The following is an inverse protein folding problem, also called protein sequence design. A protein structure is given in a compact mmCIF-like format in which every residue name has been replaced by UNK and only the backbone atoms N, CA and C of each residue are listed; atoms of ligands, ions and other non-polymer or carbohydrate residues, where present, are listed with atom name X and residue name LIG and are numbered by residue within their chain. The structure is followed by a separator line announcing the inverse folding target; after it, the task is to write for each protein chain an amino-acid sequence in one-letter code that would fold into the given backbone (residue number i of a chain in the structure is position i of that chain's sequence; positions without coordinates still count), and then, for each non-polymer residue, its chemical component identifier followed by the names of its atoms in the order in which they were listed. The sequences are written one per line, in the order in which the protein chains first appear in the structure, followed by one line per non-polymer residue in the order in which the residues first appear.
data_IF_854621142013
#
_entry.id   IF_854621142013
#
_cell.length_a   1.000
_cell.length_b   1.000
_cell.length_c   1.000
_cell.angle_alpha   90.00
_cell.angle_beta   90.00
_cell.angle_gamma   90.00
#
_symmetry.space_group_name_H-M   'P 1'
#
loop_
_entity.id
_entity.type
_entity.pdbx_description
1 polymer ?
#
# COMPACT_ATOMS: atom_id res chain seq x y z
N UNK A 1 1.55 -4.23 18.66
CA UNK A 1 1.92 -3.04 17.83
C UNK A 1 2.77 -1.93 19.06
N UNK A 2 3.91 -1.82 18.65
CA UNK A 2 4.95 -1.24 19.25
C UNK A 2 4.89 0.10 18.50
N UNK A 3 4.09 1.05 18.57
CA UNK A 3 4.26 2.68 18.29
C UNK A 3 5.41 3.50 18.65
N UNK A 4 6.47 3.60 17.92
CA UNK A 4 7.91 4.20 17.99
C UNK A 4 7.13 5.77 18.71
N UNK A 5 8.77 5.99 19.19
CA UNK A 5 8.39 6.98 20.18
C UNK A 5 8.61 8.58 19.64
N UNK A 6 8.16 9.38 19.81
CA UNK A 6 7.93 11.06 18.94
C UNK A 6 9.12 11.40 18.46
N UNK A 7 9.09 11.41 16.54
CA UNK A 7 9.88 12.85 16.61
C UNK A 7 9.29 14.19 16.53
N UNK A 8 10.73 14.74 16.08
CA UNK A 8 10.51 16.01 16.91
C UNK A 8 9.60 16.82 16.01
N UNK A 9 8.58 16.75 15.67
CA UNK A 9 7.60 17.68 15.29
C UNK A 9 7.50 19.23 15.54
N UNK A 10 8.88 20.00 16.50
CA UNK A 10 8.66 21.36 16.75
C UNK A 10 8.61 22.61 15.69
N UNK A 11 9.13 21.51 14.91
CA UNK A 11 9.59 22.51 13.53
C UNK A 11 8.72 23.11 12.52
N UNK A 12 7.95 21.97 12.27
CA UNK A 12 6.40 21.87 11.20
C UNK A 12 5.64 23.17 11.83
N UNK A 13 5.38 23.39 12.77
CA UNK A 13 4.51 24.54 13.51
C UNK A 13 4.73 25.50 13.24
N UNK A 14 6.35 26.20 13.00
CA UNK A 14 6.79 27.55 12.81
C UNK A 14 5.97 27.91 11.09
N UNK A 15 6.06 26.83 10.10
CA UNK A 15 6.24 26.79 8.93
C UNK A 15 4.27 27.33 8.59
N UNK A 16 3.65 27.03 9.38
CA UNK A 16 1.78 26.79 9.19
C UNK A 16 1.01 28.25 9.42
N UNK A 17 2.27 29.16 10.49
CA UNK A 17 1.32 29.98 10.89
C UNK A 17 0.95 31.74 9.79
N UNK A 18 1.48 31.47 8.24
CA UNK A 18 1.22 32.21 7.83
C UNK A 18 -0.22 32.16 6.88
N UNK A 19 -0.34 31.11 6.63
CA UNK A 19 -1.76 31.13 5.73
C UNK A 19 -3.49 31.95 6.34
N UNK A 20 -3.87 32.81 5.66
CA UNK A 20 -4.84 33.61 6.01
C UNK A 20 -6.10 32.43 5.74
N UNK A 21 -5.84 31.61 5.04
CA UNK A 21 -6.91 30.10 4.83
C UNK A 21 -6.91 28.82 5.60
N UNK A 22 -6.14 29.27 6.94
CA UNK A 22 -5.96 27.84 7.78
C UNK A 22 -7.19 27.54 8.06
N UNK A 23 -7.30 25.94 8.10
CA UNK A 23 -8.39 25.30 8.38
C UNK A 23 -7.95 25.01 9.39
N UNK A 24 -8.39 25.35 10.79
CA UNK A 24 -9.13 25.07 11.94
C UNK A 24 -9.97 23.67 12.56
N UNK A 25 -8.96 22.77 13.16
CA UNK A 25 -9.67 21.55 13.81
C UNK A 25 -9.66 21.54 15.29
N UNK A 26 -11.09 21.13 16.07
CA UNK A 26 -10.92 20.81 17.51
C UNK A 26 -11.60 19.50 17.71
N UNK A 27 -10.50 19.09 18.87
CA UNK A 27 -11.18 17.65 19.42
C UNK A 27 -11.80 17.73 20.79
N UNK A 28 -13.17 17.10 20.65
CA UNK A 28 -13.80 17.12 21.88
C UNK A 28 -12.88 16.26 23.08
N UNK A 29 -12.33 17.13 24.17
CA UNK A 29 -11.41 16.13 24.35
C UNK A 29 -12.23 16.30 26.05
N UNK A 30 -12.13 14.73 27.31
CA UNK A 30 -12.85 14.92 28.53
C UNK A 30 -11.46 14.83 29.67
N UNK A 31 -11.31 16.01 30.59
CA UNK A 31 -9.95 15.35 31.39
C UNK A 31 -10.40 15.96 32.38
N UNK A 32 -10.30 15.12 33.43
CA UNK A 32 -10.64 14.88 34.93
C UNK A 32 -12.10 15.23 35.26
N UNK A 33 -13.04 14.38 34.13
CA UNK A 33 -14.76 14.85 34.21
C UNK A 33 -15.23 16.01 33.41
N UNK A 34 -14.36 16.80 33.09
CA UNK A 34 -14.60 18.32 32.30
C UNK A 34 -14.10 18.17 30.84
N UNK A 35 -15.56 18.41 30.04
CA UNK A 35 -15.31 18.22 29.00
C UNK A 35 -15.34 19.81 28.17
N UNK A 36 -14.70 19.51 27.25
CA UNK A 36 -14.29 20.90 25.86
C UNK A 36 -13.63 20.51 24.53
N UNK A 37 -13.73 21.31 23.58
CA UNK A 37 -13.49 21.23 22.57
C UNK A 37 -12.17 22.22 22.09
N UNK A 38 -10.55 21.72 22.15
CA UNK A 38 -9.65 21.93 21.97
C UNK A 38 -9.26 22.06 21.13
N UNK A 39 -8.31 23.42 20.59
CA UNK A 39 -7.70 23.45 19.18
C UNK A 39 -6.58 22.33 19.15
N UNK A 40 -6.65 21.36 17.64
CA UNK A 40 -5.83 20.79 17.43
C UNK A 40 -5.68 20.77 16.08
N UNK A 41 -4.50 20.24 15.12
CA UNK A 41 -3.75 19.74 14.38
C UNK A 41 -4.11 18.30 13.74
N UNK A 42 -4.73 18.22 12.53
CA UNK A 42 -4.63 16.33 11.97
C UNK A 42 -3.26 16.39 11.66
N UNK A 43 -2.68 15.08 12.45
CA UNK A 43 -1.35 14.64 11.92
C UNK A 43 -1.05 13.49 11.00
N UNK A 44 -2.52 12.58 11.24
CA UNK A 44 -2.44 11.53 10.24
C UNK A 44 -4.34 11.17 10.12
N UNK A 45 -5.16 10.32 9.71
CA UNK A 45 -6.05 9.63 9.51
C UNK A 45 -6.37 8.29 9.10
N UNK A 46 -6.75 7.40 9.78
CA UNK A 46 -6.62 5.96 9.70
C UNK A 46 -7.79 5.80 9.66
N UNK A 47 -8.19 5.22 8.11
CA UNK A 47 -9.55 4.65 7.54
C UNK A 47 -9.67 3.38 7.75
N UNK A 48 -10.64 2.96 8.34
CA UNK A 48 -10.78 1.39 8.75
C UNK A 48 -12.07 0.90 7.88
N UNK A 49 -12.37 -0.57 7.70
CA UNK A 49 -14.09 -0.30 7.05
C UNK A 49 -14.96 -0.40 8.01
N UNK A 50 -15.00 -0.20 9.84
CA UNK A 50 -15.74 0.73 10.68
C UNK A 50 -15.84 1.73 10.61
N UNK A 51 -14.38 2.49 10.71
CA UNK A 51 -14.47 3.83 11.44
C UNK A 51 -13.42 4.41 11.05
N UNK A 52 -12.90 5.95 10.72
CA UNK A 52 -12.38 6.75 10.44
C UNK A 52 -11.51 7.22 11.50
N UNK A 53 -10.72 7.25 12.20
CA UNK A 53 -9.81 7.40 13.23
C UNK A 53 -8.87 8.82 12.99
N UNK A 54 -8.37 9.86 13.74
CA UNK A 54 -7.87 10.70 13.76
C UNK A 54 -6.96 11.33 14.51
N UNK A 55 -5.64 11.57 14.27
CA UNK A 55 -4.38 11.06 14.91
C UNK A 55 -4.24 12.69 14.95
N UNK A 56 -4.16 13.43 16.09
CA UNK A 56 -4.16 14.54 16.03
C UNK A 56 -3.43 15.64 17.02
N UNK A 57 -2.51 16.69 17.04
CA UNK A 57 -1.56 17.20 17.76
C UNK A 57 -2.55 18.08 18.34
N UNK A 58 -2.85 18.20 19.85
CA UNK A 58 -3.45 19.19 20.70
C UNK A 58 -2.71 20.10 20.80
N UNK A 59 -3.15 21.69 20.25
CA UNK A 59 -2.34 22.92 20.48
C UNK A 59 -2.79 23.31 22.03
N UNK A 60 -2.25 23.07 22.52
CA UNK A 60 -2.65 23.19 24.18
C UNK A 60 -1.34 24.09 25.26
N UNK A 61 -1.54 25.42 25.89
CA UNK A 61 -0.95 25.54 26.44
C UNK A 61 -0.59 24.63 27.77
N UNK A 62 -1.57 23.78 28.09
CA UNK A 62 -1.25 23.01 29.42
C UNK A 62 -0.08 22.05 29.28
N UNK A 63 0.32 22.34 30.18
CA UNK A 63 2.02 21.19 30.19
C UNK A 63 1.66 19.86 29.69
N UNK A 64 1.05 19.04 30.97
CA UNK A 64 0.47 17.67 30.68
C UNK A 64 0.16 17.15 29.40
N UNK A 65 -0.46 18.28 28.58
CA UNK A 65 -0.97 17.74 27.05
C UNK A 65 -0.09 18.73 25.71
N UNK A 66 0.96 19.11 26.20
CA UNK A 66 1.89 19.63 25.35
C UNK A 66 2.45 18.30 24.65
N UNK A 67 2.37 18.55 23.42
CA UNK A 67 2.30 17.27 22.40
C UNK A 67 2.17 15.90 22.85
N UNK A 68 0.71 16.14 22.84
CA UNK A 68 0.17 14.36 22.87
C UNK A 68 -0.34 14.73 21.72
N UNK A 69 0.05 13.33 20.88
CA UNK A 69 -0.78 12.52 19.86
C UNK A 69 -1.72 12.24 20.79
N UNK A 70 -2.78 12.09 20.27
CA UNK A 70 -4.08 11.52 20.57
C UNK A 70 -4.82 10.96 19.36
N UNK A 71 -5.64 9.88 19.74
CA UNK A 71 -6.28 9.26 17.93
C UNK A 71 -7.50 9.52 18.95
N UNK A 72 -8.74 9.55 17.80
CA UNK A 72 -9.79 10.20 18.16
C UNK A 72 -11.27 9.71 17.59
N UNK A 73 -11.99 9.39 17.80
CA UNK A 73 -13.28 8.87 17.08
C UNK A 73 -14.06 10.47 15.85
N UNK A 74 -14.32 10.13 14.92
CA UNK A 74 -14.92 10.96 14.24
C UNK A 74 -16.08 11.90 14.59
N UNK A 75 -16.65 11.44 15.73
CA UNK A 75 -17.83 12.09 16.39
C UNK A 75 -16.85 12.90 17.38
N UNK A 76 -15.59 13.00 18.09
CA UNK A 76 -15.04 13.42 18.99
C UNK A 76 -14.12 14.60 17.63
N UNK A 77 -13.98 14.98 16.43
CA UNK A 77 -13.49 16.04 16.16
C UNK A 77 -14.48 16.84 15.19
N UNK A 78 -14.51 18.00 14.86
CA UNK A 78 -15.09 18.85 13.89
C UNK A 78 -13.83 20.17 13.51
N UNK A 79 -14.52 20.37 12.66
CA UNK A 79 -13.37 21.36 11.54
C UNK A 79 -14.44 23.05 11.84
N UNK A 80 -13.51 23.67 11.67
CA UNK A 80 -14.02 25.77 12.42
C UNK A 80 -13.54 26.22 11.35
N UNK A 81 -14.37 26.96 10.81
CA UNK A 81 -13.60 28.53 9.99
C UNK A 81 -13.34 29.41 11.29
N UNK A 82 -12.33 30.18 11.64
CA UNK A 82 -12.31 31.17 12.16
C UNK A 82 -13.30 32.60 11.69
N UNK A 83 -14.21 32.63 12.48
CA UNK A 83 -15.12 33.31 12.11
C UNK A 83 -14.38 35.58 12.35
N UNK A 84 -14.37 35.91 11.36
CA UNK A 84 -13.63 37.48 11.26
C UNK A 84 -14.32 37.68 12.45
N UNK A 85 -13.94 38.12 13.87
CA UNK A 85 -14.25 39.00 15.01
C UNK A 85 -15.15 40.36 14.90
N UNK A 86 -15.14 40.58 13.51
CA UNK A 86 -16.15 41.55 12.91
C UNK A 86 -17.07 41.69 12.77
N UNK A 87 -17.57 40.24 12.52
CA UNK A 87 -18.98 39.98 12.00
C UNK A 87 -19.71 39.23 13.24
N UNK A 88 -18.83 38.93 14.78
CA UNK A 88 -19.73 38.74 16.06
C UNK A 88 -20.42 39.36 16.84
N UNK A 89 -20.21 40.71 16.53
CA UNK A 89 -20.96 41.81 16.86
C UNK A 89 -22.50 41.81 16.64
N UNK A 90 -23.02 40.79 16.29
CA UNK A 90 -24.08 40.59 16.15
C UNK A 90 -24.71 39.79 17.40
N UNK A 91 -25.56 40.62 18.24
CA UNK A 91 -26.55 40.65 19.22
C UNK A 91 -26.80 39.02 19.78
N UNK A 92 -26.31 37.96 20.65
CA UNK A 92 -26.81 37.07 21.12
C UNK A 92 -28.18 37.57 21.90
N UNK A 93 -28.82 36.75 21.72
CA UNK A 93 -30.28 36.18 22.49
C UNK A 93 -30.47 35.82 23.43
N UNK A 94 -31.51 36.06 24.67
CA UNK A 94 -31.05 35.64 25.77
C UNK A 94 -32.25 34.17 25.08
N UNK A 95 -31.90 32.87 26.09
CA UNK A 95 -32.25 31.81 25.26
C UNK A 95 -31.30 31.06 24.31
N UNK A 96 -30.53 31.62 23.70
CA UNK A 96 -29.34 31.38 22.69
C UNK A 96 -28.88 30.51 23.16
N UNK A 97 -28.44 29.17 22.72
CA UNK A 97 -27.27 27.90 22.78
C UNK A 97 -25.90 28.59 22.16
N UNK A 98 -24.40 28.82 22.85
CA UNK A 98 -23.60 29.48 22.57
C UNK A 98 -22.58 28.66 23.00
N UNK A 99 -21.32 28.49 22.80
CA UNK A 99 -19.92 27.80 22.98
C UNK A 99 -19.44 29.46 23.63
N UNK A 100 -18.52 29.46 25.07
CA UNK A 100 -17.25 30.07 25.58
C UNK A 100 -16.28 29.82 25.82
N UNK A 101 -15.11 30.29 24.88
CA UNK A 101 -13.34 30.17 25.69
C UNK A 101 -13.28 30.39 27.10
N UNK A 102 -13.00 29.53 27.69
CA UNK A 102 -12.88 29.69 29.24
C UNK A 102 -12.68 28.27 30.14
N UNK A 103 -12.00 28.34 31.29
CA UNK A 103 -11.47 27.62 32.53
C UNK A 103 -12.71 26.77 33.01
N UNK A 104 -12.31 25.84 33.70
CA UNK A 104 -13.29 25.29 34.35
C UNK A 104 -13.30 25.57 35.91
N UNK A 105 -14.62 25.91 36.12
CA UNK A 105 -14.19 26.24 37.54
C UNK A 105 -14.15 24.87 38.62
N UNK A 106 -13.71 23.66 38.79
CA UNK A 106 -13.36 22.80 39.31
C UNK A 106 -11.76 23.55 39.67
N UNK A 107 -11.84 23.70 41.61
CA UNK A 107 -10.48 23.94 42.11
C UNK A 107 -9.50 22.79 42.08
N UNK A 108 -9.83 21.92 42.00
CA UNK A 108 -8.68 20.97 41.59
C UNK A 108 -7.80 20.28 39.96
N UNK A 109 -8.95 21.26 39.32
CA UNK A 109 -8.16 21.35 38.30
C UNK A 109 -7.36 22.83 38.14
N UNK A 110 -5.67 22.82 37.38
CA UNK A 110 -5.11 23.68 37.49
C UNK A 110 -5.78 24.63 36.26
N UNK A 111 -5.89 26.32 36.70
CA UNK A 111 -6.87 26.39 35.38
C UNK A 111 -5.52 26.90 34.27
N UNK A 112 -4.08 26.56 34.42
CA UNK A 112 -3.21 26.37 33.45
C UNK A 112 -3.94 25.69 32.07
N UNK A 113 -4.58 24.75 32.36
CA UNK A 113 -4.10 23.46 31.89
C UNK A 113 -5.79 23.05 31.78
N UNK A 114 -6.61 23.81 30.98
CA UNK A 114 -8.04 23.58 30.85
C UNK A 114 -9.26 24.79 29.74
N UNK A 115 -7.84 25.39 29.09
CA UNK A 115 -9.05 26.37 28.36
C UNK A 115 -9.83 25.52 27.05
N UNK A 116 -11.07 26.23 26.81
CA UNK A 116 -11.79 25.07 25.61
C UNK A 116 -13.09 26.11 25.45
N UNK A 117 -13.37 25.61 24.61
CA UNK A 117 -15.06 26.17 24.06
C UNK A 117 -15.67 25.22 25.06
N UNK A 118 -16.87 25.81 25.79
CA UNK A 118 -17.82 24.88 26.06
C UNK A 118 -18.90 25.71 26.00
N UNK A 119 -20.18 24.74 25.97
CA UNK A 119 -21.93 25.12 25.51
C UNK A 119 -22.19 25.57 26.84
N UNK A 120 -23.32 26.69 26.38
CA UNK A 120 -24.28 26.99 27.73
C UNK A 120 -24.95 27.81 26.90
N UNK A 121 -25.96 28.31 28.07
CA UNK A 121 -27.35 29.30 27.23
C UNK A 121 -27.43 30.91 27.96
N UNK A 122 -27.60 31.61 26.89
CA UNK A 122 -27.48 33.09 27.43
C UNK A 122 -28.89 33.51 27.98
N UNK A 123 -28.26 33.93 29.84
CA UNK A 123 -29.43 34.02 30.37
C UNK A 123 -29.63 35.61 30.43
N UNK A 124 -28.63 36.36 29.82
CA UNK A 124 -28.91 38.10 30.08
C UNK A 124 -27.62 38.30 29.00
N UNK A 125 -28.15 39.83 28.42
CA UNK A 125 -27.60 40.50 27.59
C UNK A 125 -27.52 42.05 28.43
N UNK A 126 -26.27 42.34 28.47
CA UNK A 126 -26.27 43.84 28.98
C UNK A 126 -25.21 44.63 27.94
N UNK A 127 -25.39 45.14 27.15
CA UNK A 127 -24.19 45.92 26.25
C UNK A 127 -23.26 44.48 25.43
N UNK A 128 -22.06 45.19 25.93
CA UNK A 128 -20.93 43.73 25.69
C UNK A 128 -20.78 42.75 26.32
N UNK A 129 -21.74 42.63 27.71
CA UNK A 129 -21.42 41.70 28.79
C UNK A 129 -23.02 40.38 28.33
N UNK A 130 -22.46 39.34 28.52
CA UNK A 130 -23.17 38.14 28.22
C UNK A 130 -23.17 37.17 29.43
N UNK A 131 -23.89 37.07 29.91
CA UNK A 131 -24.41 36.14 31.13
C UNK A 131 -24.70 34.75 30.79
N UNK A 132 -24.19 33.76 31.15
CA UNK A 132 -23.98 32.44 30.29
C UNK A 132 -24.62 31.59 31.67
N UNK A 133 -25.11 30.61 31.41
CA UNK A 133 -25.86 29.08 32.39
C UNK A 133 -25.14 27.99 30.93
N UNK A 134 -24.35 27.23 31.89
CA UNK A 134 -23.65 26.53 31.42
C UNK A 134 -24.60 24.77 31.31
N UNK A 135 -24.52 23.97 30.69
CA UNK A 135 -25.19 23.23 30.08
C UNK A 135 -24.18 22.17 31.70
N UNK A 136 -25.90 21.51 32.45
CA UNK A 136 -25.25 21.03 33.62
C UNK A 136 -24.81 19.74 33.69
N UNK A 137 -26.04 18.79 32.51
CA UNK A 137 -24.99 17.47 32.24
C UNK A 137 -23.81 17.72 31.38
N UNK A 138 -23.27 18.73 31.01
CA UNK A 138 -21.92 18.36 30.33
C UNK A 138 -20.46 19.39 31.36
N UNK A 139 -20.95 20.07 31.85
CA UNK A 139 -20.39 21.11 32.92
C UNK A 139 -20.70 21.37 33.97
N UNK A 140 -20.94 20.37 35.16
CA UNK A 140 -21.76 20.29 36.50
C UNK A 140 -20.70 20.90 37.41
N UNK A 141 -19.26 21.12 37.12
CA UNK A 141 -18.09 21.69 37.47
C UNK A 141 -18.61 23.58 37.45
N UNK A 142 -18.93 24.02 36.77
CA UNK A 142 -19.22 25.20 35.74
C UNK A 142 -20.48 26.05 36.92
N UNK A 143 -19.79 26.83 36.82
CA UNK A 143 -21.21 28.19 37.89
C UNK A 143 -21.30 28.96 36.33
N UNK A 144 -22.62 30.03 36.80
CA UNK A 144 -22.66 30.72 35.72
C UNK A 144 -21.84 32.33 36.12
N UNK A 145 -21.33 32.45 35.06
CA UNK A 145 -20.39 33.10 34.63
C UNK A 145 -20.57 34.53 33.77
N UNK A 146 -20.14 35.67 33.73
CA UNK A 146 -20.16 37.26 32.89
C UNK A 146 -18.94 37.00 32.18
N UNK A 147 -19.30 37.21 31.02
CA UNK A 147 -18.07 37.07 29.50
C UNK A 147 -18.36 37.95 28.82
N UNK A 148 -17.43 38.40 28.17
CA UNK A 148 -17.84 39.76 26.72
C UNK A 148 -17.53 39.03 25.55
N UNK A 149 -18.28 39.53 24.63
CA UNK A 149 -18.97 39.20 23.63
C UNK A 149 -18.09 38.51 22.96
N UNK A 150 -16.91 38.95 22.97
CA UNK A 150 -15.72 38.53 22.15
C UNK A 150 -15.40 37.29 22.32
N UNK A 151 -15.57 36.55 23.66
CA UNK A 151 -14.90 35.03 24.21
C UNK A 151 -16.29 33.98 23.69
N UNK A 152 -17.46 34.51 23.48
CA UNK A 152 -18.40 33.51 22.75
C UNK A 152 -18.77 33.97 20.99
N UNK A 153 -18.84 32.36 20.59
CA UNK A 153 -19.62 32.60 19.48
C UNK A 153 -20.40 31.76 19.42
N UNK A 154 -21.53 31.75 18.65
CA UNK A 154 -22.46 30.96 17.81
C UNK A 154 -22.24 29.16 18.19
N UNK A 155 -23.12 28.42 18.52
CA UNK A 155 -22.63 26.85 18.66
C UNK A 155 -23.10 26.69 17.56
N UNK A 156 -21.76 26.45 17.19
CA UNK A 156 -21.53 25.29 15.76
C UNK A 156 -23.03 24.05 15.46
N UNK A 157 -23.57 24.47 14.68
CA UNK A 157 -24.80 23.61 14.54
C UNK A 157 -24.25 22.64 13.02
N UNK A 158 -24.18 21.54 12.76
CA UNK A 158 -23.56 21.00 11.60
C UNK A 158 -24.28 20.58 10.23
N UNK A 159 -24.64 21.69 9.97
CA UNK A 159 -24.83 22.69 8.90
C UNK A 159 -24.52 23.76 8.10
N UNK A 160 -23.80 24.53 9.40
CA UNK A 160 -23.03 25.47 8.77
C UNK A 160 -21.99 25.72 8.16
N UNK A 161 -22.27 26.00 6.89
CA UNK A 161 -21.31 26.14 5.24
C UNK A 161 -20.30 26.43 6.06
N UNK A 162 -19.44 27.06 7.13
CA UNK A 162 -18.39 27.35 7.68
C UNK A 162 -17.45 26.11 8.24
N UNK A 163 -18.01 25.09 8.79
CA UNK A 163 -17.75 23.39 9.11
C UNK A 163 -16.85 22.99 7.75
N UNK A 164 -15.76 22.40 8.44
CA UNK A 164 -15.09 21.48 7.08
C UNK A 164 -16.23 20.13 7.87
N UNK A 165 -16.91 19.39 6.60
CA UNK A 165 -17.44 18.11 6.22
C UNK A 165 -16.24 17.07 6.83
N UNK A 166 -15.65 16.59 7.90
CA UNK A 166 -14.93 15.88 8.59
C UNK A 166 -14.62 14.58 7.81
N UNK A 167 -16.00 14.22 7.32
CA UNK A 167 -16.42 13.36 6.31
C UNK A 167 -15.43 13.15 4.68
N UNK A 168 -15.58 14.41 4.72
CA UNK A 168 -15.12 14.75 3.04
C UNK A 168 -13.15 14.44 3.50
N UNK A 169 -12.83 14.45 4.70
CA UNK A 169 -11.43 14.31 4.25
C UNK A 169 -11.01 13.02 4.38
N UNK A 170 -9.76 12.89 3.75
CA UNK A 170 -9.01 11.71 3.24
C UNK A 170 -7.44 11.62 3.31
N UNK A 171 -6.96 10.35 2.74
CA UNK A 171 -5.77 10.34 2.87
C UNK A 171 -5.41 9.35 1.47
N UNK A 172 -4.11 10.25 1.15
CA UNK A 172 -3.27 9.89 -0.49
C UNK A 172 -2.12 9.35 0.61
N UNK A 173 -1.41 8.00 0.19
CA UNK A 173 0.14 7.93 0.27
C UNK A 173 0.66 7.37 -0.83
N UNK A 174 1.98 8.57 -0.44
CA UNK A 174 3.00 8.21 -1.88
C UNK A 174 4.08 7.68 -1.61
N UNK A 175 3.62 6.25 -1.89
CA UNK A 175 5.42 5.75 -1.74
C UNK A 175 6.68 5.87 -2.18
N UNK A 176 7.91 5.99 -1.54
CA UNK A 176 9.03 6.37 -2.39
C UNK A 176 9.77 5.43 -2.38
N UNK A 177 10.60 5.56 -3.11
CA UNK A 177 11.96 4.89 -4.13
C UNK A 177 12.81 4.49 -3.05
N UNK A 178 13.05 3.56 -2.95
CA UNK A 178 14.47 3.29 -1.64
C UNK A 178 15.64 4.48 -1.89
N UNK A 179 16.17 4.91 -2.66
CA UNK A 179 16.77 6.11 -3.47
C UNK A 179 16.30 7.29 -2.77
N UNK A 180 15.31 7.89 -2.93
CA UNK A 180 14.37 8.98 -2.39
C UNK A 180 14.13 8.97 -0.85
N UNK A 181 14.01 7.55 -0.45
CA UNK A 181 13.36 7.40 0.89
C UNK A 181 14.77 7.49 1.83
N UNK A 182 16.19 7.01 1.27
CA UNK A 182 17.29 6.96 2.19
C UNK A 182 17.68 8.79 1.75
N UNK A 183 17.72 9.56 0.60
CA UNK A 183 18.21 11.01 0.48
C UNK A 183 16.95 11.80 1.47
N UNK A 184 15.79 11.44 1.62
CA UNK A 184 14.61 12.25 2.30
C UNK A 184 15.18 11.91 3.83
N UNK A 185 15.84 10.49 4.52
CA UNK A 185 15.92 10.71 5.79
C UNK A 185 16.75 10.85 6.40
N UNK A 186 18.13 11.28 5.12
CA UNK A 186 19.78 11.89 5.21
C UNK A 186 19.00 13.07 5.50
N UNK A 187 18.39 13.92 4.51
CA UNK A 187 17.83 15.32 4.34
C UNK A 187 17.05 16.13 6.35
N UNK A 188 15.92 15.46 7.03
CA UNK A 188 15.92 15.32 7.96
C UNK A 188 16.02 14.39 9.15
N UNK A 189 16.99 14.02 9.07
CA UNK A 189 18.09 12.95 10.11
C UNK A 189 19.25 13.84 10.40
N UNK A 190 19.99 14.56 9.60
CA UNK A 190 21.73 14.77 9.53
C UNK A 190 21.33 16.79 10.33
N UNK A 191 22.60 16.52 10.53
CA UNK A 191 22.79 17.58 11.55
C UNK A 191 22.89 19.30 10.17
N UNK A 192 23.15 20.17 10.84
CA UNK A 192 22.88 21.77 10.21
C UNK A 192 23.45 21.91 8.73
N UNK A 193 24.28 21.16 8.51
CA UNK A 193 25.00 20.95 7.15
C UNK A 193 23.50 20.57 5.42
N UNK A 194 22.03 20.39 6.21
CA UNK A 194 21.63 20.29 4.99
C UNK A 194 20.18 21.03 5.70
N UNK A 195 20.25 22.00 7.02
CA UNK A 195 19.66 23.01 6.88
C UNK A 195 18.73 23.78 5.67
N UNK A 196 19.78 24.08 4.74
CA UNK A 196 18.86 24.81 3.53
C UNK A 196 18.75 23.91 2.68
N UNK A 197 18.92 22.73 2.55
CA UNK A 197 18.10 21.52 1.72
C UNK A 197 16.58 21.65 2.12
N UNK A 198 16.52 20.95 3.75
CA UNK A 198 15.50 20.86 4.03
C UNK A 198 14.45 21.88 4.43
N UNK A 199 14.82 22.82 4.35
CA UNK A 199 13.66 24.19 4.11
C UNK A 199 13.34 24.41 2.51
N UNK A 200 14.14 24.51 2.05
CA UNK A 200 13.89 24.18 0.14
C UNK A 200 12.92 23.09 0.29
N UNK A 201 12.62 22.23 0.67
CA UNK A 201 12.35 20.90 0.37
C UNK A 201 11.12 20.98 1.40
N UNK A 202 10.74 21.48 2.09
CA UNK A 202 9.68 21.45 3.29
C UNK A 202 8.74 23.19 2.34
N UNK A 203 9.50 24.00 1.52
CA UNK A 203 9.05 25.34 1.01
C UNK A 203 8.60 24.74 0.18
N UNK A 204 8.90 23.85 -0.66
CA UNK A 204 8.03 22.65 -1.57
C UNK A 204 7.04 22.18 -1.71
N UNK A 205 6.84 21.40 -0.25
CA UNK A 205 5.62 20.83 -0.11
C UNK A 205 4.91 21.80 0.34
N UNK A 206 5.17 22.92 1.00
CA UNK A 206 3.84 23.61 1.45
C UNK A 206 3.57 24.71 -0.02
N UNK A 207 4.68 24.64 -0.60
CA UNK A 207 3.81 25.57 -2.03
C UNK A 207 2.65 24.31 -2.41
N UNK A 208 3.13 23.25 -2.71
CA UNK A 208 2.10 22.40 -3.29
C UNK A 208 0.55 22.46 -2.20
N UNK A 209 0.86 22.21 -1.20
CA UNK A 209 -0.02 22.09 -0.09
C UNK A 209 -1.32 23.31 -0.47
N UNK A 210 -1.06 24.25 -0.65
CA UNK A 210 -1.49 25.59 -0.58
C UNK A 210 -2.24 25.71 -2.07
N UNK A 211 -1.27 25.22 -3.36
CA UNK A 211 -1.65 25.16 -4.22
C UNK A 211 -3.10 24.40 -4.78
N UNK A 212 -2.74 23.08 -4.02
CA UNK A 212 -3.78 21.81 -4.31
C UNK A 212 -4.72 22.34 -3.39
N UNK A 213 -4.95 23.21 -2.15
CA UNK A 213 -5.69 23.26 -1.13
C UNK A 213 -5.81 22.37 -0.04
N UNK A 214 -5.03 21.48 -0.20
CA UNK A 214 -4.76 20.05 0.82
C UNK A 214 -4.25 20.63 2.88
N UNK A 215 -4.87 20.08 3.02
CA UNK A 215 -4.49 20.52 4.69
C UNK A 215 -3.28 20.39 4.79
N UNK A 216 -2.49 18.96 4.52
CA UNK A 216 -0.99 18.49 5.11
C UNK A 216 -0.39 17.74 3.82
N UNK A 217 0.44 18.30 4.00
CA UNK A 217 1.57 16.88 2.74
C UNK A 217 3.34 17.32 3.70
N UNK A 218 2.96 15.71 4.15
CA UNK A 218 4.62 15.53 5.02
C UNK A 218 5.04 13.90 4.70
N UNK A 219 6.09 13.90 4.70
CA UNK A 219 7.08 12.90 4.75
C UNK A 219 6.73 12.15 6.31
N UNK A 220 6.51 10.74 6.08
CA UNK A 220 6.23 10.00 7.42
C UNK A 220 7.23 9.17 7.43
N UNK A 221 7.47 9.20 8.89
CA UNK A 221 8.89 8.04 9.18
C UNK A 221 8.41 7.10 9.68
N UNK A 222 8.67 5.96 9.06
CA UNK A 222 8.40 4.46 9.20
C UNK A 222 9.93 4.18 10.59
N UNK A 223 9.55 3.15 10.88
CA UNK A 223 11.18 2.55 11.72
C UNK A 223 12.22 3.08 11.99
N UNK A 224 12.66 3.22 10.65
CA UNK A 224 14.05 4.12 10.23
C UNK A 224 14.51 4.74 8.97
N UNK A 225 13.32 4.82 8.40
CA UNK A 225 13.35 5.67 7.14
C UNK A 225 11.90 6.17 6.87
N UNK A 226 12.30 7.50 6.40
CA UNK A 226 10.92 8.00 5.68
C UNK A 226 10.74 7.29 4.31
N UNK A 227 9.40 6.29 3.93
CA UNK A 227 9.10 5.47 2.90
C UNK A 227 8.13 6.00 2.13
N UNK A 228 7.42 6.90 3.02
CA UNK A 228 6.44 7.63 2.13
C UNK A 228 6.10 9.02 2.62
N UNK A 229 5.15 9.43 1.58
CA UNK A 229 5.10 11.08 2.39
C UNK A 229 3.67 10.65 2.13
N UNK A 230 2.81 11.91 2.91
CA UNK A 230 1.39 11.55 3.35
C UNK A 230 0.84 12.55 3.05
N UNK A 231 -0.61 12.45 2.16
CA UNK A 231 -1.32 13.56 1.81
C UNK A 231 -2.99 13.94 2.26
N UNK A 232 -3.10 14.86 3.18
CA UNK A 232 -4.62 14.60 3.87
C UNK A 232 -5.09 16.18 2.86
N UNK A 233 -6.26 16.07 3.40
CA UNK A 233 -7.35 16.81 2.73
C UNK A 233 -8.51 16.39 1.97
N UNK A 234 -9.12 17.36 1.32
CA UNK A 234 -10.85 16.92 0.66
C UNK A 234 -10.57 15.71 -0.07
N UNK A 235 -11.39 14.76 -0.08
CA UNK A 235 -10.83 13.40 -0.91
C UNK A 235 -10.93 14.05 -2.60
N UNK A 236 -11.79 15.35 -3.10
CA UNK A 236 -12.07 15.17 -4.35
C UNK A 236 -10.27 16.19 -4.90
N UNK A 237 -9.75 16.89 -3.65
CA UNK A 237 -7.99 17.27 -3.72
C UNK A 237 -7.33 16.73 -3.82
N UNK A 238 -7.14 15.36 -3.11
CA UNK A 238 -6.19 14.42 -2.76
C UNK A 238 -5.14 14.01 -4.13
N UNK A 239 -6.25 13.86 -5.41
CA UNK A 239 -5.54 13.41 -6.30
C UNK A 239 -5.24 14.08 -7.27
N UNK A 240 -5.13 15.78 -6.91
CA UNK A 240 -4.32 16.40 -7.62
C UNK A 240 -3.00 17.18 -7.02
N UNK A 241 -3.26 16.83 -5.24
CA UNK A 241 -1.85 17.12 -4.79
C UNK A 241 -1.29 15.76 -5.00
N UNK A 242 -1.54 14.64 -4.66
CA UNK A 242 -1.03 13.14 -5.36
C UNK A 242 0.02 13.42 -6.62
N UNK A 243 -0.63 14.00 -7.46
CA UNK A 243 0.17 14.05 -8.66
C UNK A 243 1.26 15.37 -8.72
N UNK A 244 0.72 15.85 -8.28
CA UNK A 244 1.63 17.49 -7.87
C UNK A 244 2.94 17.03 -7.08
N UNK A 245 3.15 16.37 -6.34
CA UNK A 245 4.37 15.53 -5.07
C UNK A 245 4.59 14.96 -5.28
N UNK A 246 4.51 13.51 -6.69
CA UNK A 246 5.01 12.96 -7.64
C UNK A 246 5.79 13.55 -8.46
N UNK A 247 5.28 14.64 -9.25
CA UNK A 247 6.01 15.30 -10.10
C UNK A 247 7.59 15.97 -9.39
N UNK A 248 7.18 16.06 -8.55
CA UNK A 248 8.28 16.92 -7.54
C UNK A 248 9.18 15.49 -6.88
N UNK A 249 8.70 14.64 -6.37
CA UNK A 249 9.54 13.58 -6.26
C UNK A 249 10.11 13.23 -7.89
N UNK A 250 9.84 13.07 -8.65
CA UNK A 250 10.83 12.58 -9.96
C UNK A 250 11.50 13.93 -10.62
N UNK A 251 11.53 14.82 -10.52
CA UNK A 251 11.86 15.99 -10.48
C UNK A 251 13.47 15.57 -9.62
N UNK A 252 13.31 15.30 -8.46
CA UNK A 252 14.30 15.58 -7.32
C UNK A 252 15.38 13.79 -7.36
N UNK A 253 14.30 12.74 -8.02
CA UNK A 253 15.15 11.68 -8.68
C UNK A 253 15.78 11.74 -9.68
N UNK A 254 15.69 12.40 -10.64
CA UNK A 254 16.61 12.84 -11.89
C UNK A 254 17.41 13.68 -11.34
N UNK A 255 17.15 14.80 -10.48
CA UNK A 255 18.76 15.17 -10.32
C UNK A 255 19.47 14.25 -9.44
N UNK A 256 19.74 13.52 -8.49
CA UNK A 256 19.94 12.73 -7.75
C UNK A 256 20.38 11.55 -8.47
N UNK A 257 19.80 11.03 -9.42
CA UNK A 257 20.81 10.09 -10.54
C UNK A 257 21.53 10.94 -11.73
N UNK A 258 21.72 12.37 -11.87
CA UNK A 258 22.68 13.55 -12.15
C UNK A 258 24.26 13.39 -11.81
N UNK A 259 23.47 13.82 -10.32
CA UNK A 259 24.56 13.74 -9.47
C UNK A 259 25.70 12.79 -9.42
N UNK A 260 24.97 11.41 -8.76
CA UNK A 260 25.16 10.05 -8.70
C UNK A 260 26.03 9.87 -10.21
N UNK A 261 25.96 9.79 -11.62
CA UNK A 261 26.46 9.71 -12.41
C UNK A 261 27.59 10.11 -12.71
N UNK A 262 27.43 12.13 -12.47
CA UNK A 262 28.85 12.54 -12.26
C UNK A 262 29.64 12.06 -11.20
N UNK A 263 29.09 11.97 -10.26
CA UNK A 263 30.15 11.39 -9.15
C UNK A 263 31.00 10.06 -9.84
N UNK A 264 30.31 9.23 -10.39
CA UNK A 264 31.01 8.31 -10.93
C UNK A 264 31.63 8.03 -12.22
N UNK A 265 31.72 9.33 -12.78
CA UNK A 265 32.64 9.58 -14.36
C UNK A 265 34.09 10.48 -13.76
N UNK A 266 33.54 11.16 -12.34
CA UNK A 266 34.41 11.98 -11.96
C UNK A 266 35.64 11.31 -10.76
N UNK A 267 35.23 9.97 -10.17
CA UNK A 267 36.13 9.55 -9.21
C UNK A 267 35.96 7.83 -9.34
N UNK A 268 36.87 7.25 -10.26
CA UNK A 268 36.56 6.16 -10.75
C UNK A 268 37.33 5.42 -9.09
N UNK A 269 37.54 5.71 -8.62
CA UNK A 269 38.06 5.43 -6.92
C UNK A 269 36.97 5.28 -6.14
N UNK A 270 35.19 5.74 -5.92
CA UNK A 270 34.13 5.29 -5.63
C UNK A 270 33.70 3.95 -5.56
N UNK A 271 34.13 3.90 -6.86
CA UNK A 271 33.92 2.35 -7.46
C UNK A 271 34.56 1.25 -6.74
N UNK A 272 35.59 2.01 -5.84
CA UNK A 272 36.27 0.75 -4.67
C UNK A 272 35.63 0.92 -3.87
N UNK A 273 34.46 1.63 -3.15
CA UNK A 273 33.02 1.91 -2.00
C UNK A 273 32.25 0.60 -2.10
N UNK A 274 32.21 -0.05 -3.18
CA UNK A 274 31.75 -1.60 -2.98
C UNK A 274 32.23 -2.61 -2.57
N UNK A 275 31.73 -2.42 -1.12
CA UNK A 275 32.71 -3.56 0.18
C UNK A 275 32.37 -4.45 -0.09
N UNK A 276 31.30 -5.51 -0.69
CA UNK A 276 30.94 -6.12 -1.25
C UNK A 276 30.95 -7.04 -2.33
N UNK A 277 31.71 -7.76 -2.76
CA UNK A 277 31.97 -8.01 -4.24
C UNK A 277 31.32 -9.15 -4.34
N UNK A 278 30.46 -10.37 -5.40
CA UNK A 278 30.22 -11.11 -5.41
C UNK A 278 30.22 -12.21 -6.96
N UNK A 279 30.85 -13.01 -7.05
CA UNK A 279 31.33 -13.52 -8.30
C UNK A 279 30.04 -15.22 -8.52
N UNK A 280 29.55 -14.69 -9.93
CA UNK A 280 28.38 -16.05 -9.76
C UNK A 280 28.99 -16.38 -11.44
N UNK A 281 28.77 -17.59 -11.55
CA UNK A 281 29.47 -18.12 -12.64
C UNK A 281 28.09 -18.85 -13.48
N UNK A 282 27.50 -18.62 -14.71
CA UNK A 282 26.34 -18.94 -15.42
C UNK A 282 26.68 -19.25 -16.84
N UNK A 283 26.00 -20.93 -17.03
CA UNK A 283 26.10 -21.09 -18.30
C UNK A 283 26.51 -20.24 -19.47
N UNK A 284 27.00 -20.42 -20.80
CA UNK A 284 26.84 -19.25 -21.48
C UNK A 284 25.71 -19.47 -22.47
N UNK A 285 24.67 -20.38 -22.76
CA UNK A 285 23.74 -20.44 -22.84
C UNK A 285 22.59 -20.06 -22.32
N UNK A 286 22.93 -19.26 -21.23
CA UNK A 286 21.95 -18.39 -20.39
C UNK A 286 22.07 -17.76 -20.06
N UNK A 287 23.11 -16.63 -20.34
CA UNK A 287 23.56 -15.65 -20.42
C UNK A 287 22.62 -14.53 -20.91
N UNK A 288 22.34 -15.18 -21.88
CA UNK A 288 21.20 -14.01 -22.79
C UNK A 288 20.16 -13.70 -22.32
N UNK A 289 19.61 -15.20 -21.60
CA UNK A 289 18.27 -14.54 -20.93
C UNK A 289 17.93 -13.65 -19.53
N UNK A 290 19.91 -13.69 -19.12
CA UNK A 290 19.87 -12.92 -17.51
C UNK A 290 20.19 -11.66 -18.31
N UNK A 291 20.62 -11.11 -19.51
CA UNK A 291 20.97 -9.91 -20.28
C UNK A 291 19.36 -9.37 -20.57
N UNK A 292 18.83 -10.10 -20.98
CA UNK A 292 17.08 -9.46 -21.50
C UNK A 292 17.76 -9.15 -23.10
N UNK A 293 16.91 -8.58 -23.80
CA UNK A 293 16.78 -7.78 -24.83
C UNK A 293 17.26 -6.23 -24.54
N UNK A 294 18.37 -6.12 -25.04
CA UNK A 294 19.05 -4.50 -24.93
C UNK A 294 19.37 -4.25 -23.49
N UNK A 295 20.19 -5.49 -22.62
CA UNK A 295 19.90 -5.56 -21.34
C UNK A 295 19.52 -4.83 -20.14
N UNK A 296 17.72 -5.20 -20.12
CA UNK A 296 16.68 -4.47 -19.61
C UNK A 296 16.74 -5.36 -18.15
N UNK A 297 16.93 -6.73 -18.55
CA UNK A 297 16.39 -7.65 -17.06
C UNK A 297 18.09 -7.22 -16.38
N UNK A 298 19.30 -6.66 -16.53
CA UNK A 298 20.38 -6.38 -15.99
C UNK A 298 19.90 -5.39 -15.17
N UNK A 299 19.25 -4.21 -16.15
CA UNK A 299 18.93 -2.98 -15.35
C UNK A 299 18.22 -2.59 -14.40
N UNK A 300 16.95 -3.68 -14.79
CA UNK A 300 15.98 -3.35 -13.98
C UNK A 300 16.71 -3.96 -12.39
N UNK A 301 17.63 -5.33 -12.42
CA UNK A 301 17.84 -5.87 -11.09
C UNK A 301 19.17 -4.75 -10.38
N UNK A 302 20.22 -4.05 -11.29
CA UNK A 302 20.52 -3.08 -10.55
C UNK A 302 19.98 -2.32 -10.43
N UNK A 303 18.45 -1.72 -10.57
CA UNK A 303 17.69 -0.90 -10.17
C UNK A 303 17.13 -0.91 -9.35
N UNK A 304 16.35 -2.31 -8.70
CA UNK A 304 15.65 -3.00 -7.70
C UNK A 304 16.55 -3.20 -6.73
N UNK A 305 18.18 -3.86 -6.37
CA UNK A 305 18.79 -4.17 -5.89
C UNK A 305 19.76 -3.00 -5.19
N UNK A 306 19.95 -1.85 -5.99
CA UNK A 306 21.07 -0.90 -6.12
C UNK A 306 22.57 -1.54 -6.02
N UNK A 307 22.81 -2.53 -6.43
CA UNK A 307 23.83 -3.24 -6.81
C UNK A 307 24.37 -2.57 -8.45
N UNK A 308 25.73 -2.79 -8.91
CA UNK A 308 26.16 -2.91 -10.23
C UNK A 308 26.87 -4.75 -10.37
N UNK A 309 26.20 -4.37 -11.87
CA UNK A 309 26.30 -5.66 -12.24
C UNK A 309 27.12 -5.58 -13.58
N UNK A 310 28.16 -6.66 -13.52
CA UNK A 310 29.10 -6.46 -14.65
C UNK A 310 29.39 -8.36 -15.21
N UNK A 311 29.14 -7.30 -16.93
CA UNK A 311 28.99 -9.28 -17.70
C UNK A 311 30.80 -9.29 -17.59
N UNK A 312 31.40 -10.12 -17.44
CA UNK A 312 33.23 -10.24 -18.24
C UNK A 312 32.39 -10.44 -19.38
N UNK A 313 33.38 -10.02 -20.78
CA UNK A 313 33.83 -10.40 -21.98
C UNK A 313 34.39 -11.62 -22.18
N UNK A 314 33.71 -12.82 -22.22
CA UNK A 314 34.88 -13.84 -22.93
C UNK A 314 33.93 -15.34 -21.55
N UNK A 315 34.34 -16.38 -21.92
CA UNK A 315 34.22 -17.59 -21.31
C UNK A 315 35.10 -17.48 -20.32
N UNK A 316 34.51 -18.17 -19.04
CA UNK A 316 35.19 -19.14 -17.97
C UNK A 316 35.18 -20.22 -18.01
N UNK A 317 36.00 -21.16 -17.81
CA UNK A 317 36.60 -22.31 -17.92
C UNK A 317 35.47 -23.12 -19.47
N UNK A 318 35.98 -22.20 -20.47
CA UNK A 318 34.97 -23.08 -21.93
C UNK A 318 33.67 -22.60 -21.68
N UNK A 319 32.41 -23.24 -21.08
CA UNK A 319 31.51 -23.20 -21.32
C UNK A 319 30.38 -21.88 -20.20
N UNK A 320 31.34 -21.63 -18.99
CA UNK A 320 30.43 -20.75 -18.02
C UNK A 320 31.26 -19.11 -18.21
N UNK A 321 30.44 -18.45 -18.14
CA UNK A 321 30.26 -16.58 -18.14
C UNK A 321 30.84 -16.34 -16.32
N UNK A 322 31.77 -15.54 -16.18
CA UNK A 322 31.69 -14.88 -14.74
C UNK A 322 30.36 -13.39 -15.00
N UNK A 323 29.96 -13.80 -13.95
CA UNK A 323 29.65 -11.90 -13.42
C UNK A 323 29.37 -11.70 -12.23
N UNK A 324 30.28 -10.52 -11.88
CA UNK A 324 30.63 -9.28 -11.00
C UNK A 324 29.18 -8.75 -10.77
N UNK A 325 28.80 -9.37 -9.24
CA UNK A 325 27.64 -8.07 -8.76
C UNK A 325 28.34 -7.80 -7.29
N UNK A 326 28.39 -6.20 -7.51
CA UNK A 326 28.94 -5.61 -6.30
C UNK A 326 27.84 -4.32 -5.70
N UNK A 327 28.10 -4.30 -4.39
CA UNK A 327 27.18 -3.53 -3.93
C UNK A 327 27.47 -2.70 -2.43
N UNK A 328 26.66 -2.15 -1.72
CA UNK A 328 26.91 -1.24 -0.42
C UNK A 328 26.83 -2.68 0.70
N UNK A 329 25.32 -3.22 0.36
CA UNK A 329 25.12 -4.14 1.45
C UNK A 329 25.17 -5.67 0.82
N UNK A 330 25.87 -6.89 1.92
CA UNK A 330 26.04 -8.16 1.30
C UNK A 330 24.48 -8.66 1.03
N UNK A 331 23.37 -7.81 1.45
CA UNK A 331 22.20 -8.88 1.79
C UNK A 331 21.68 -8.32 0.14
N UNK A 332 21.69 -7.19 -0.33
CA UNK A 332 21.28 -6.72 -1.37
C UNK A 332 22.25 -7.63 -2.88
N UNK A 333 23.55 -7.82 -2.72
CA UNK A 333 24.54 -8.51 -3.34
C UNK A 333 24.09 -9.68 -3.32
N UNK A 334 23.68 -10.36 -2.12
CA UNK A 334 23.49 -12.11 -2.07
C UNK A 334 22.18 -11.71 -3.09
N UNK A 335 21.34 -11.19 -2.71
CA UNK A 335 19.66 -11.09 -3.24
C UNK A 335 20.02 -11.00 -4.54
N UNK A 336 20.66 -10.33 -5.02
CA UNK A 336 20.81 -9.72 -7.10
C UNK A 336 21.56 -11.33 -6.99
N UNK A 337 22.40 -11.54 -7.01
CA UNK A 337 23.81 -12.66 -7.19
C UNK A 337 22.69 -13.80 -7.76
N UNK A 338 21.37 -14.69 -6.12
CA UNK A 338 20.75 -15.12 -6.74
C UNK A 338 19.63 -15.08 -8.00
N UNK A 339 19.27 -14.11 -8.35
CA UNK A 339 18.28 -13.94 -9.49
C UNK A 339 19.12 -14.03 -10.34
N UNK A 340 20.80 -13.81 -9.89
CA UNK A 340 21.41 -14.09 -11.81
C UNK A 340 21.75 -15.67 -11.74
N UNK A 341 21.92 -16.38 -10.53
CA UNK A 341 22.23 -17.22 -10.65
C UNK A 341 21.48 -18.79 -11.43
N UNK A 342 20.85 -18.57 -12.76
CA UNK A 342 20.39 -19.29 -13.30
C UNK A 342 21.13 -20.42 -13.63
N UNK A 343 20.13 -21.62 -13.55
CA UNK A 343 20.74 -22.87 -13.76
C UNK A 343 20.20 -23.49 -15.02
N UNK A 344 20.20 -24.32 -15.96
CA UNK A 344 19.93 -24.78 -17.12
C UNK A 344 19.67 -26.80 -16.68
N UNK A 345 18.48 -27.21 -16.46
CA UNK A 345 18.81 -28.57 -15.76
C UNK A 345 18.25 -29.32 -17.29
N UNK A 346 18.10 -30.47 -17.06
CA UNK A 346 17.49 -32.04 -18.12
C UNK A 346 16.99 -32.77 -16.83
N UNK A 347 15.81 -32.73 -17.32
CA UNK A 347 14.87 -33.14 -16.14
C UNK A 347 14.53 -34.61 -17.18
N UNK A 348 15.35 -35.69 -16.91
CA UNK A 348 14.94 -37.12 -17.80
C UNK A 348 13.07 -37.58 -17.93
N UNK A 349 12.46 -38.21 -18.60
CA UNK A 349 11.24 -38.69 -19.12
C UNK A 349 11.34 -39.97 -19.46
N UNK A 350 10.68 -40.44 -19.01
CA UNK A 350 10.28 -42.04 -19.79
C UNK A 350 9.59 -41.74 -21.16
N UNK A 351 9.89 -42.46 -22.18
CA UNK A 351 9.54 -42.12 -22.87
C UNK A 351 8.01 -42.51 -23.67
N UNK A 352 7.28 -43.30 -22.89
CA UNK A 352 6.34 -43.95 -22.35
C UNK A 352 5.36 -42.89 -21.75
N UNK A 353 5.74 -42.09 -21.10
CA UNK A 353 5.11 -40.66 -20.39
C UNK A 353 5.09 -39.62 -21.10
N UNK A 354 6.23 -39.51 -22.25
CA UNK A 354 6.00 -37.79 -23.09
C UNK A 354 4.35 -37.37 -23.13
N UNK A 355 3.39 -37.80 -23.64
CA UNK A 355 2.32 -37.23 -23.99
C UNK A 355 1.53 -37.07 -22.79
N UNK A 356 1.74 -37.75 -21.59
CA UNK A 356 0.77 -37.11 -20.38
C UNK A 356 1.90 -36.36 -20.03
N UNK A 357 2.86 -36.17 -20.00
CA UNK A 357 3.67 -35.02 -19.00
C UNK A 357 3.77 -34.17 -20.38
N UNK A 358 3.58 -33.70 -21.35
CA UNK A 358 3.18 -32.39 -22.19
C UNK A 358 1.83 -32.29 -21.97
N UNK A 359 0.99 -33.01 -22.34
CA UNK A 359 -0.52 -32.91 -22.40
C UNK A 359 -0.27 -32.43 -23.60
N UNK A 360 -2.07 -31.97 -24.18
CA UNK A 360 -2.50 -31.58 -25.38
C UNK A 360 -1.85 -29.71 -25.34
N UNK A 361 -1.31 -30.24 -26.40
CA UNK A 361 -0.83 -28.61 -27.04
C UNK A 361 0.33 -27.83 -25.87
N UNK A 362 1.21 -28.76 -25.09
CA UNK A 362 1.97 -28.75 -23.72
C UNK A 362 1.60 -28.31 -22.83
N UNK A 363 0.13 -27.97 -22.64
CA UNK A 363 -0.41 -27.35 -21.51
C UNK A 363 0.02 -27.62 -20.37
N UNK A 364 0.40 -29.01 -20.22
CA UNK A 364 0.96 -29.57 -18.81
C UNK A 364 2.45 -28.57 -18.35
N UNK A 365 3.32 -28.70 -19.97
CA UNK A 365 4.47 -27.35 -19.67
C UNK A 365 4.10 -26.22 -18.79
N UNK A 366 3.46 -25.50 -19.95
CA UNK A 366 2.73 -24.52 -19.39
C UNK A 366 2.68 -24.00 -17.58
N UNK A 367 1.62 -25.18 -17.09
CA UNK A 367 1.06 -25.51 -15.80
C UNK A 367 2.42 -26.07 -15.21
N UNK A 368 3.34 -26.55 -15.42
CA UNK A 368 4.48 -26.99 -14.62
C UNK A 368 5.40 -25.30 -14.40
N UNK A 369 5.41 -24.59 -15.85
CA UNK A 369 5.96 -23.33 -15.47
C UNK A 369 5.56 -22.45 -14.27
N UNK A 370 4.15 -22.38 -14.46
CA UNK A 370 3.64 -21.34 -13.73
C UNK A 370 3.39 -21.83 -12.23
N UNK A 371 3.61 -22.68 -12.17
CA UNK A 371 3.57 -23.31 -10.84
C UNK A 371 4.86 -23.56 -10.09
N UNK A 372 5.62 -23.74 -10.88
CA UNK A 372 7.37 -23.69 -10.00
C UNK A 372 7.77 -22.46 -10.38
N UNK A 373 7.36 -21.61 -11.62
CA UNK A 373 7.95 -20.25 -11.60
C UNK A 373 9.34 -19.89 -12.38
N UNK A 374 9.74 -21.26 -13.14
CA UNK A 374 10.67 -21.42 -13.90
C UNK A 374 10.52 -20.24 -14.99
N UNK A 375 11.85 -19.69 -15.89
CA UNK A 375 11.79 -18.57 -16.95
C UNK A 375 11.26 -19.31 -18.03
N UNK A 376 12.34 -20.63 -18.35
CA UNK A 376 12.00 -21.77 -19.95
C UNK A 376 11.83 -22.71 -19.37
N UNK A 377 10.90 -23.22 -19.85
CA UNK A 377 10.56 -24.90 -19.95
C UNK A 377 10.49 -25.51 -21.47
N UNK A 378 11.45 -26.55 -21.83
CA UNK A 378 10.78 -26.92 -22.96
C UNK A 378 11.07 -28.66 -22.90
N UNK A 379 11.08 -28.97 -24.12
CA UNK A 379 10.98 -30.96 -23.96
C UNK A 379 11.98 -31.17 -25.14
N UNK A 380 13.40 -32.06 -24.96
CA UNK A 380 14.44 -31.93 -25.66
C UNK A 380 14.33 -33.31 -25.63
N UNK A 381 14.53 -34.20 -27.47
CA UNK A 381 14.63 -35.26 -28.00
C UNK A 381 16.18 -35.22 -27.76
N UNK A 382 16.63 -36.93 -26.96
CA UNK A 382 18.41 -36.82 -27.38
C UNK A 382 18.04 -37.72 -28.85
N UNK A 383 18.83 -37.69 -29.90
CA UNK A 383 18.26 -38.14 -31.42
C UNK A 383 19.19 -39.16 -31.29
N UNK A 384 20.50 -39.69 -30.15
CA UNK A 384 21.01 -40.30 -30.42
C UNK A 384 20.22 -42.16 -29.52
N UNK A 385 19.92 -40.99 -28.33
CA UNK A 385 19.25 -42.25 -27.15
C UNK A 385 17.69 -42.52 -27.50
N UNK A 386 17.24 -41.59 -28.36
CA UNK A 386 15.86 -41.35 -28.21
C UNK A 386 15.32 -41.28 -26.66
N UNK A 387 15.36 -40.99 -25.74
CA UNK A 387 15.42 -40.64 -24.96
C UNK A 387 14.88 -39.03 -24.42
N UNK A 388 13.66 -38.33 -23.94
CA UNK A 388 13.44 -37.17 -23.57
C UNK A 388 13.68 -36.90 -22.48
N UNK A 389 14.13 -35.75 -22.44
CA UNK A 389 14.15 -34.65 -21.42
C UNK A 389 13.48 -33.06 -21.61
N UNK A 390 13.04 -32.74 -20.23
CA UNK A 390 12.53 -31.19 -19.82
C UNK A 390 13.76 -30.80 -19.83
N UNK A 391 14.35 -29.60 -20.80
CA UNK A 391 14.79 -28.49 -20.76
C UNK A 391 14.72 -27.64 -20.00
N UNK A 392 14.74 -27.27 -18.56
CA UNK A 392 14.43 -25.97 -17.61
C UNK A 392 15.28 -25.07 -17.41
N UNK A 393 15.20 -23.77 -17.26
CA UNK A 393 16.12 -22.50 -17.04
C UNK A 393 15.61 -21.44 -15.86
N UNK A 394 16.25 -22.05 -14.92
CA UNK A 394 15.62 -21.11 -13.58
C UNK A 394 16.60 -20.85 -12.18
N UNK A 395 16.39 -20.11 -11.03
CA UNK A 395 17.12 -19.92 -10.15
C UNK A 395 17.01 -21.64 -9.61
N UNK A 396 18.05 -22.32 -8.42
CA UNK A 396 18.04 -23.17 -7.92
C UNK A 396 16.40 -23.50 -7.21
N UNK A 397 16.15 -22.75 -6.62
CA UNK A 397 14.58 -23.17 -5.61
C UNK A 397 13.42 -23.41 -6.82
N UNK A 398 13.40 -22.77 -7.88
CA UNK A 398 12.39 -22.41 -8.77
C UNK A 398 12.65 -24.20 -9.43
N UNK A 399 13.54 -24.56 -10.09
CA UNK A 399 14.10 -25.93 -10.66
C UNK A 399 13.96 -26.90 -9.82
N UNK A 400 14.29 -26.53 -8.11
CA UNK A 400 13.54 -27.87 -7.51
C UNK A 400 12.02 -28.22 -7.18
N UNK A 401 11.37 -26.73 -7.13
CA UNK A 401 9.98 -26.90 -7.12
C UNK A 401 9.71 -27.56 -8.73
N UNK A 402 10.22 -27.13 -9.15
CA UNK A 402 9.68 -27.82 -11.00
C UNK A 402 9.89 -29.38 -11.13
N UNK A 403 11.07 -29.91 -10.45
CA UNK A 403 11.28 -31.48 -10.14
C UNK A 403 10.20 -31.70 -9.25
N UNK A 404 9.83 -31.32 -8.06
CA UNK A 404 8.88 -31.65 -7.50
C UNK A 404 7.06 -31.49 -7.83
N UNK A 405 7.15 -30.73 -8.56
CA UNK A 405 5.70 -30.76 -9.44
C UNK A 405 5.33 -31.34 -10.63
N UNK A 406 6.63 -31.93 -11.24
CA UNK A 406 7.19 -33.08 -12.18
C UNK A 406 6.74 -34.02 -11.81
N UNK A 407 7.48 -34.83 -10.39
CA UNK A 407 7.53 -36.10 -10.24
C UNK A 407 6.15 -35.94 -9.60
N UNK A 408 5.12 -35.30 -8.87
CA UNK A 408 3.73 -35.56 -8.25
C UNK A 408 2.80 -35.78 -9.46
N UNK A 409 3.28 -35.14 -10.70
CA UNK A 409 2.43 -35.46 -12.00
C UNK A 409 2.53 -36.30 -12.55
N UNK A 410 3.78 -37.03 -12.62
CA UNK A 410 3.64 -38.68 -12.93
C UNK A 410 3.41 -39.30 -12.00
N UNK A 411 3.66 -39.53 -10.69
CA UNK A 411 3.20 -39.85 -9.84
C UNK A 411 1.71 -40.54 -10.19
N UNK A 412 0.89 -39.48 -10.33
CA UNK A 412 -0.56 -39.01 -10.30
C UNK A 412 -0.92 -39.87 -11.30
N UNK A 413 -0.25 -39.89 -12.44
CA UNK A 413 -0.56 -40.35 -13.17
C UNK A 413 -0.45 -42.50 -13.34
N UNK A 414 0.41 -42.58 -12.70
CA UNK A 414 0.76 -44.05 -12.79
C UNK A 414 -0.44 -44.93 -11.72
N UNK A 415 -0.30 -44.06 -10.82
CA UNK A 415 -2.11 -44.03 -9.65
C UNK A 415 -3.04 -44.67 -10.68
N UNK A 416 -3.33 -43.93 -11.09
CA UNK A 416 -4.74 -43.93 -12.14
C UNK A 416 -4.44 -45.12 -13.25
N UNK A 417 -3.03 -45.01 -13.69
CA UNK A 417 -2.94 -46.64 -14.67
C UNK A 417 -3.37 -48.01 -13.80
N UNK A 418 -2.95 -47.72 -12.66
CA UNK A 418 -2.73 -49.03 -11.94
C UNK A 418 -4.30 -48.98 -11.33
N UNK A 419 -5.37 -48.39 -11.16
CA UNK A 419 -6.43 -48.05 -10.68
C UNK A 419 -7.15 -48.50 -12.21
N UNK A 420 -7.03 -48.51 -13.32
CA UNK A 420 -7.59 -48.82 -14.35
C UNK A 420 -7.51 -50.02 -14.93
N UNK A 421 -6.37 -50.82 -14.84
CA UNK A 421 -5.87 -52.09 -15.08
C UNK A 421 -6.84 -53.12 -13.90
N UNK A 422 -7.33 -52.95 -13.09
CA UNK A 422 -8.35 -54.28 -12.89
C UNK A 422 -9.43 -54.03 -13.19
N UNK A 423 -10.11 -52.43 -13.92
CA UNK A 423 -11.26 -52.26 -14.21
C UNK A 423 -11.42 -53.09 -15.76
N UNK A 424 -10.26 -52.68 -16.40
CA UNK A 424 -10.11 -53.66 -17.52
C UNK A 424 -9.92 -55.01 -17.78
N UNK A 425 -9.15 -55.44 -16.55
CA UNK A 425 -9.46 -57.05 -16.00
C UNK A 425 -10.55 -57.51 -16.02
N UNK A 426 -11.40 -56.80 -15.37
CA UNK A 426 -12.99 -57.39 -15.15
C UNK A 426 -13.83 -56.90 -16.38
N UNK A 427 -13.61 -56.22 -17.11
CA UNK A 427 -14.55 -56.16 -18.83
C UNK A 427 -14.17 -57.21 -19.62
N UNK A 428 -12.92 -57.68 -19.63
CA UNK A 428 -12.12 -58.86 -20.28
C UNK A 428 -13.18 -60.20 -19.88
N UNK A 429 -13.24 -60.10 -18.53
CA UNK A 429 -13.88 -61.42 -17.82
C UNK A 429 -15.17 -61.38 -17.57
N UNK A 430 -15.97 -60.10 -17.29
CA UNK A 430 -17.21 -60.37 -17.88
C UNK A 430 -17.80 -59.91 -19.61
N UNK A 431 -17.79 -61.06 -20.38
CA UNK A 431 -18.10 -61.10 -21.34
C UNK A 431 -19.86 -61.60 -20.71
N UNK A 432 -20.89 -60.87 -21.26
CA UNK A 432 -21.69 -61.60 -20.84
C UNK A 432 -22.22 -63.13 -21.96
N UNK A 433 -22.80 -64.03 -21.30
CA UNK A 433 -23.10 -65.26 -22.35
C UNK A 433 -23.34 -65.03 -23.35
N UNK A 434 -23.06 -65.48 -24.56
CA UNK A 434 -23.43 -64.87 -25.36
C UNK A 434 -25.09 -65.81 -25.45
N UNK A 435 -26.21 -64.83 -26.21
CA UNK A 435 -27.35 -65.06 -25.71
C UNK A 435 -27.54 -66.63 -26.51
N UNK A 436 -28.06 -67.44 -25.80
CA UNK A 436 -28.63 -68.59 -26.77
C UNK A 436 -29.68 -68.43 -27.68
N UNK A 437 -29.71 -69.12 -28.72
CA UNK A 437 -30.08 -69.02 -30.01
C UNK A 437 -32.13 -68.99 -30.32
N UNK A 438 -32.37 -69.14 -28.57
CA UNK A 438 -33.96 -68.78 -28.56
C UNK A 438 -34.27 -67.80 -27.86
N UNK A 439 -33.75 -66.47 -27.81
CA UNK A 439 -34.46 -65.37 -27.71
C UNK A 439 -34.42 -64.61 -28.52
N UNK A 440 -34.00 -64.74 -29.63
CA UNK A 440 -34.47 -64.38 -31.09
C UNK A 440 -35.70 -64.13 -31.72
N UNK A 441 -36.52 -64.69 -31.12
CA UNK A 441 -37.93 -64.74 -31.93
C UNK A 441 -39.02 -63.86 -31.03
N UNK A 442 -38.90 -62.61 -29.94
CA UNK A 442 -39.56 -62.17 -29.29
C UNK A 442 -39.11 -60.36 -29.55
N UNK A 443 -38.34 -60.06 -30.22
CA UNK A 443 -38.05 -59.01 -30.48
C UNK A 443 -38.96 -57.87 -31.52
N UNK A 444 -39.26 -58.80 -32.44
CA UNK A 444 -39.91 -58.55 -34.00
C UNK A 444 -40.96 -57.89 -33.45
N UNK A 445 -42.11 -57.63 -32.43
CA UNK A 445 -43.22 -57.61 -31.97
C UNK A 445 -43.50 -55.74 -31.45
N UNK A 446 -42.37 -55.09 -31.63
CA UNK A 446 -42.61 -53.77 -30.61
C UNK A 446 -41.84 -52.62 -31.49
N UNK A 447 -42.23 -52.27 -33.09
CA UNK A 447 -42.46 -51.19 -33.85
C UNK A 447 -43.40 -50.60 -34.42
N UNK A 448 -43.94 -49.83 -33.41
CA UNK A 448 -45.49 -48.75 -33.47
C UNK A 448 -45.28 -47.66 -32.54
N UNK A 449 -44.66 -46.60 -32.44
CA UNK A 449 -44.85 -45.97 -31.86
C UNK A 449 -44.69 -44.16 -32.46
N UNK A 450 -45.68 -43.59 -32.59
CA UNK A 450 -45.80 -42.14 -33.55
C UNK A 450 -44.68 -41.35 -32.52
N UNK A 451 -43.55 -40.93 -33.63
CA UNK A 451 -42.61 -39.88 -33.30
C UNK A 451 -43.32 -38.78 -33.13
N UNK A 452 -43.17 -38.22 -31.71
CA UNK A 452 -43.42 -36.45 -31.62
C UNK A 452 -42.48 -35.77 -32.03
N UNK A 453 -43.04 -34.65 -33.31
CA UNK A 453 -42.27 -33.81 -33.08
C UNK A 453 -41.60 -32.87 -31.95
N UNK A 454 -40.67 -32.69 -32.37
CA UNK A 454 -39.26 -31.78 -31.14
C UNK A 454 -39.08 -29.87 -32.16
N UNK A 455 -40.13 -29.20 -31.59
CA UNK A 455 -39.58 -27.87 -32.56
C UNK A 455 -37.94 -27.52 -32.59
N UNK A 456 -37.56 -27.45 -33.57
CA UNK A 456 -36.51 -26.71 -33.94
C UNK A 456 -35.87 -25.63 -32.82
N UNK A 457 -34.58 -25.58 -32.48
CA UNK A 457 -34.36 -23.97 -31.37
C UNK A 457 -34.65 -22.71 -32.15
N UNK A 458 -35.06 -22.53 -32.90
CA UNK A 458 -35.10 -21.18 -33.81
C UNK A 458 -36.63 -20.22 -33.25
N UNK A 459 -37.04 -20.27 -32.70
CA UNK A 459 -38.26 -19.98 -31.82
C UNK A 459 -38.22 -18.96 -30.43
N UNK A 460 -36.69 -19.05 -29.51
CA UNK A 460 -36.87 -18.65 -28.41
C UNK A 460 -36.36 -17.52 -28.04
N UNK A 461 -36.48 -16.91 -29.09
CA UNK A 461 -35.57 -15.35 -28.99
C UNK A 461 -36.87 -14.15 -28.68
N UNK A 462 -37.76 -14.03 -28.65
CA UNK A 462 -38.75 -12.95 -28.17
C UNK A 462 -39.01 -12.84 -27.15
N UNK A 463 -38.82 -13.13 -26.26
CA UNK A 463 -39.17 -12.75 -24.55
C UNK A 463 -38.14 -12.95 -23.60
N UNK A 464 -37.26 -11.33 -24.12
CA UNK A 464 -36.47 -11.03 -23.13
C UNK A 464 -36.17 -9.29 -23.75
N UNK A 465 -37.34 -8.68 -23.56
CA UNK A 465 -36.94 -7.26 -23.07
C UNK A 465 -38.60 -6.72 -22.59
N UNK A 466 -38.41 -6.94 -20.92
CA UNK A 466 -39.20 -5.66 -20.56
C UNK A 466 -38.40 -5.50 -18.93
#
# INVERSE_FOLDING_TARGET
MIFGQGGKYVQFKQHMASAQDSQYFEVFYTLDGVNAWLECSIIDIHITQQHKLFKVYVSSPIKSLREREITVDRTQIRGFKHHDESQQAAQFKIGEHVEVFTYPNNPHVKQSDTQGWRSGRVSNVKSKFVSLEFDHDRHPDQLPEIFTANRLRHLSTGNDPAFIIIDSLGRHEITLSAQLSQWITQLLTSHAEFEHERNTFYDQLHLLQTQSEVYSIAPVRSVHLYDKIVVLGGVDKLKRAAIQVNVLLNSQKSLLEKLFASQYQNNPQIANQFQVVREVFVDNAVVTLILGPGSQNIRKLTEQYGVSIQVEKGTFNGDKRKIIVSGRSEQEVAAAAEQIALEKVFIAIDSTLIEHVCGENDQNLEFFRETSGIIQIDVDQDKLTGNYSIVAVGTRGQIDDLRHVVQTHINLYEKAQERKAPEQARKVFYQPPQPTHHQQAAAAQQQAKPKQNVPTPAQQQQYRKK
#
